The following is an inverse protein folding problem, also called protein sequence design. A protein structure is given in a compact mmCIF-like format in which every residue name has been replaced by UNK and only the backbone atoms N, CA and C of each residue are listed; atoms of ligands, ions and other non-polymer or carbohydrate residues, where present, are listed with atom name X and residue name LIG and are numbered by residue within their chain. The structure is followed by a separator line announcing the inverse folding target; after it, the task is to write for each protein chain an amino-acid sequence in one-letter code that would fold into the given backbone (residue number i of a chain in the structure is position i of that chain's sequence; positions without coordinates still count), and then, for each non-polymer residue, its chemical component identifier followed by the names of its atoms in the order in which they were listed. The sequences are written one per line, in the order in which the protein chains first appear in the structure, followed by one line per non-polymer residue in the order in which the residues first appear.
data_IF_820631737344
#
_entry.id   IF_820631737344
#
_cell.length_a   1.000
_cell.length_b   1.000
_cell.length_c   1.000
_cell.angle_alpha   90.00
_cell.angle_beta   90.00
_cell.angle_gamma   90.00
#
_symmetry.space_group_name_H-M   'P 1'
#
loop_
_entity.id
_entity.type
_entity.pdbx_description
1 polymer ?
#
# COMPACT_ATOMS: atom_id res chain seq x y z
N UNK A 1 -15.60 16.60 3.83
CA UNK A 1 -16.25 15.20 3.80
C UNK A 1 -15.58 14.43 4.14
N UNK A 2 -15.59 13.47 4.42
CA UNK A 2 -14.08 12.48 4.54
C UNK A 2 -14.72 11.87 3.18
N UNK A 3 -13.78 11.55 2.33
CA UNK A 3 -14.00 10.75 1.40
C UNK A 3 -12.91 9.54 1.00
N UNK A 4 -13.05 8.45 0.54
CA UNK A 4 -12.57 7.15 0.55
C UNK A 4 -12.79 6.84 -0.84
N UNK A 5 -11.81 6.17 -1.33
CA UNK A 5 -11.56 5.80 -2.71
C UNK A 5 -10.81 4.45 -2.87
N UNK A 6 -11.99 3.46 -3.16
CA UNK A 6 -11.76 1.45 -3.19
C UNK A 6 -11.20 1.38 -4.27
N UNK A 7 -10.75 0.55 -4.56
CA UNK A 7 -9.99 -0.16 -5.92
C UNK A 7 -10.08 -1.72 -5.92
N UNK A 8 -11.05 -2.50 -6.65
CA UNK A 8 -10.96 -3.81 -6.65
C UNK A 8 -10.35 -4.49 -7.34
N UNK A 9 -8.85 -5.29 -7.20
CA UNK A 9 -7.66 -5.83 -8.07
C UNK A 9 -8.30 -7.44 -8.10
N UNK A 10 -8.64 -8.14 -8.97
CA UNK A 10 -8.30 -10.01 -9.22
C UNK A 10 -7.03 -9.81 -9.51
N UNK A 11 -6.16 -10.06 -8.82
CA UNK A 11 -4.20 -9.94 -9.04
C UNK A 11 -4.29 -11.95 -9.13
N UNK A 12 -3.75 -11.94 -10.88
CA UNK A 12 -3.37 -13.40 -11.44
C UNK A 12 -1.96 -13.76 -10.91
N UNK A 13 -1.06 -13.01 -11.22
CA UNK A 13 0.01 -13.41 -10.80
C UNK A 13 1.18 -12.44 -9.95
N UNK A 14 1.71 -12.64 -8.96
CA UNK A 14 2.77 -11.85 -7.67
C UNK A 14 3.91 -13.01 -7.77
N UNK A 15 4.90 -11.95 -7.73
CA UNK A 15 6.10 -13.05 -7.04
C UNK A 15 7.26 -13.13 -8.00
N UNK A 16 8.13 -14.14 -7.80
CA UNK A 16 9.22 -14.29 -8.75
C UNK A 16 9.03 -15.65 -9.25
N UNK A 17 9.52 -15.95 -11.00
CA UNK A 17 8.88 -16.75 -11.57
C UNK A 17 10.09 -17.08 -12.12
N UNK A 18 10.40 -18.72 -11.83
CA UNK A 18 12.02 -19.01 -13.21
C UNK A 18 11.21 -19.31 -14.22
N UNK A 19 12.23 -18.68 -15.68
CA UNK A 19 11.82 -19.07 -16.72
C UNK A 19 11.33 -20.07 -17.21
N UNK A 20 10.02 -18.98 -17.59
CA UNK A 20 9.12 -20.86 -18.47
C UNK A 20 8.16 -21.41 -17.50
N UNK A 21 8.35 -20.94 -16.31
CA UNK A 21 7.57 -21.29 -15.05
C UNK A 21 5.92 -20.72 -14.58
N UNK A 22 4.91 -21.73 -14.57
CA UNK A 22 4.22 -20.78 -13.65
C UNK A 22 3.76 -20.76 -11.96
N UNK A 23 4.75 -21.42 -11.57
CA UNK A 23 4.90 -21.79 -10.66
C UNK A 23 5.70 -20.72 -9.76
N UNK A 24 5.04 -19.74 -8.72
CA UNK A 24 5.85 -18.70 -8.02
C UNK A 24 7.05 -19.53 -7.08
N UNK A 25 8.14 -19.23 -7.50
CA UNK A 25 9.47 -19.66 -6.66
C UNK A 25 9.35 -18.96 -5.20
N UNK A 26 9.67 -17.32 -5.38
CA UNK A 26 8.90 -16.60 -3.69
C UNK A 26 8.30 -15.47 -3.95
N UNK A 27 8.27 -14.94 -2.87
CA UNK A 27 7.52 -14.03 -2.68
C UNK A 27 5.86 -13.84 -3.37
N UNK A 28 5.12 -14.37 -3.19
CA UNK A 28 3.67 -14.20 -3.69
C UNK A 28 3.29 -13.16 -3.21
N UNK A 29 1.91 -13.36 -3.41
CA UNK A 29 1.14 -12.02 -2.69
C UNK A 29 0.80 -12.13 -0.95
N UNK A 30 0.69 -12.96 -0.76
CA UNK A 30 0.37 -13.37 0.93
C UNK A 30 1.86 -12.87 1.49
N UNK A 31 2.88 -13.36 0.88
CA UNK A 31 4.13 -13.14 1.36
C UNK A 31 4.74 -11.63 1.60
N UNK A 32 4.08 -11.04 0.23
CA UNK A 32 4.49 -9.83 0.09
C UNK A 32 3.85 -8.90 0.66
N UNK A 33 2.53 -9.31 1.31
CA UNK A 33 1.63 -8.12 1.73
C UNK A 33 1.86 -7.96 3.35
N UNK A 34 2.24 -9.81 3.55
CA UNK A 34 2.76 -9.92 5.05
C UNK A 34 3.79 -8.87 5.31
N UNK A 35 5.04 -8.98 4.70
CA UNK A 35 6.10 -8.66 4.45
C UNK A 35 6.14 -6.93 4.55
N UNK A 36 5.39 -6.70 3.89
CA UNK A 36 4.56 -4.95 3.72
C UNK A 36 4.24 -4.91 5.41
N UNK A 37 3.60 -5.44 5.41
CA UNK A 37 2.80 -5.08 7.21
C UNK A 37 3.46 -5.24 8.17
N UNK A 38 4.19 -6.32 7.95
CA UNK A 38 5.57 -6.63 9.44
C UNK A 38 6.64 -5.25 8.83
N UNK A 39 7.33 -4.88 7.71
CA UNK A 39 8.07 -3.56 8.04
C UNK A 39 7.36 -2.61 8.27
N UNK A 40 5.77 -2.07 8.24
CA UNK A 40 5.32 -0.96 8.71
C UNK A 40 4.85 -0.67 10.31
N UNK A 41 5.36 -2.65 10.64
CA UNK A 41 4.63 -2.32 12.04
C UNK A 41 6.17 -3.11 13.08
N UNK A 42 7.23 -2.23 12.36
CA UNK A 42 8.77 -2.69 13.23
C UNK A 42 8.79 -1.69 14.55
N UNK A 43 8.23 -0.79 14.86
CA UNK A 43 7.67 0.06 15.29
C UNK A 43 8.10 1.61 15.01
N UNK A 44 8.63 1.68 14.00
CA UNK A 44 8.35 3.28 12.98
C UNK A 44 7.20 4.09 13.13
N UNK A 45 7.54 5.25 12.96
CA UNK A 45 6.42 6.13 12.89
C UNK A 45 5.53 6.26 11.46
N UNK A 46 4.47 6.21 11.90
CA UNK A 46 3.23 6.26 10.90
C UNK A 46 4.39 7.12 9.43
N UNK A 47 4.83 8.11 9.89
CA UNK A 47 5.10 8.98 8.98
C UNK A 47 6.13 8.74 7.61
N UNK A 48 7.14 7.71 8.71
CA UNK A 48 7.91 7.08 7.60
C UNK A 48 7.27 5.69 6.81
N UNK A 49 6.35 5.75 6.66
CA UNK A 49 5.95 4.53 5.83
C UNK A 49 5.08 5.20 4.48
N UNK A 50 5.83 6.06 3.98
CA UNK A 50 5.70 6.66 2.58
C UNK A 50 6.35 5.20 1.72
N UNK A 51 5.48 4.92 0.49
CA UNK A 51 5.87 4.17 -0.50
C UNK A 51 6.88 4.48 -1.60
N UNK A 52 6.74 5.39 -1.67
CA UNK A 52 7.59 6.55 -2.97
C UNK A 52 8.05 7.74 -2.77
N UNK A 53 8.90 8.44 -3.34
CA UNK A 53 9.47 9.66 -3.17
C UNK A 53 8.68 11.11 -3.42
N UNK A 54 7.57 11.54 -2.51
CA UNK A 54 7.27 13.45 -3.68
C UNK A 54 7.77 13.59 -4.58
N UNK A 55 7.10 13.68 -5.39
CA UNK A 55 7.37 14.45 -6.96
C UNK A 55 6.56 15.40 -7.11
N UNK A 56 7.08 16.87 -6.62
CA UNK A 56 6.08 17.93 -6.61
C UNK A 56 5.81 18.23 -8.16
N UNK A 57 6.94 18.08 -9.26
CA UNK A 57 6.54 18.45 -10.56
C UNK A 57 5.37 17.41 -11.18
N UNK A 58 5.21 16.85 -11.26
CA UNK A 58 3.63 15.91 -10.91
C UNK A 58 2.86 16.05 -10.00
N UNK A 59 2.91 16.59 -8.96
CA UNK A 59 1.55 17.05 -7.99
C UNK A 59 1.63 15.26 -7.44
N UNK A 60 2.62 14.60 -7.53
CA UNK A 60 2.84 12.80 -6.75
C UNK A 60 2.80 13.95 -5.24
N UNK A 61 1.80 13.45 -4.61
CA UNK A 61 1.56 13.50 -2.94
C UNK A 61 1.86 12.01 -2.29
N UNK A 62 2.64 11.96 -0.86
CA UNK A 62 2.69 10.59 -0.51
C UNK A 62 1.99 10.01 0.13
N UNK A 63 1.96 8.78 -0.03
CA UNK A 63 1.07 7.83 0.47
C UNK A 63 1.37 6.80 1.15
N UNK A 64 0.64 6.91 2.36
CA UNK A 64 1.21 6.21 3.45
C UNK A 64 0.67 4.59 4.14
N UNK A 65 1.11 3.76 4.18
CA UNK A 65 0.61 2.58 4.56
C UNK A 65 0.18 2.67 5.94
N UNK A 66 -1.28 2.00 6.16
CA UNK A 66 -2.30 2.53 7.09
C UNK A 66 -2.19 1.13 7.94
N UNK A 67 -2.99 -0.09 7.12
CA UNK A 67 -2.85 -1.65 7.40
C UNK A 67 -3.27 -2.19 6.27
N UNK A 68 -3.07 -3.67 6.73
CA UNK A 68 -3.72 -4.62 5.87
C UNK A 68 -4.22 -5.46 6.61
N UNK A 69 -5.48 -6.22 5.96
CA UNK A 69 -6.00 -7.31 6.84
C UNK A 69 -6.48 -8.34 5.62
N UNK A 70 -5.93 -9.36 6.35
CA UNK A 70 -6.48 -10.42 5.18
C UNK A 70 -7.93 -11.20 6.05
N UNK A 71 -8.90 -12.08 5.43
CA UNK A 71 -9.73 -12.74 4.90
C UNK A 71 -9.33 -14.48 5.25
N UNK A 72 -9.20 -15.13 6.53
CA UNK A 72 -8.64 -16.45 6.68
C UNK A 72 -9.64 -17.22 6.02
N UNK A 73 -10.80 -17.16 5.94
CA UNK A 73 -11.72 -18.15 4.99
C UNK A 73 -11.38 -18.09 3.68
N UNK A 74 -11.47 -16.79 2.95
CA UNK A 74 -11.92 -16.69 0.87
C UNK A 74 -9.97 -16.54 0.95
N UNK A 75 -9.40 -15.80 1.79
CA UNK A 75 -7.90 -15.56 0.93
C UNK A 75 -8.00 -13.90 0.67
N UNK A 76 -9.10 -13.05 0.72
CA UNK A 76 -9.56 -12.07 0.17
C UNK A 76 -8.37 -11.11 0.89
N UNK A 77 -8.23 -9.87 0.35
CA UNK A 77 -6.66 -9.25 1.21
C UNK A 77 -7.49 -7.46 1.39
N UNK A 78 -7.76 -6.70 2.00
CA UNK A 78 -7.86 -5.14 2.07
C UNK A 78 -6.56 -4.56 2.41
N UNK A 79 -5.69 -3.81 1.41
CA UNK A 79 -5.16 -2.55 1.46
C UNK A 79 -5.41 -1.23 2.04
N UNK A 80 -5.13 -0.34 3.29
CA UNK A 80 -5.42 0.60 3.76
C UNK A 80 -4.37 1.23 3.72
N UNK A 81 -4.82 2.52 2.79
CA UNK A 81 -3.49 3.52 2.12
C UNK A 81 -4.36 4.86 2.76
N UNK A 82 -3.49 5.73 3.22
CA UNK A 82 -4.03 7.23 3.72
C UNK A 82 -2.91 8.10 2.31
N UNK A 83 -4.29 8.70 1.72
CA UNK A 83 -3.33 9.99 0.54
C UNK A 83 -2.57 11.37 1.15
N UNK A 84 -1.55 12.02 1.25
CA UNK A 84 -0.93 13.12 1.80
C UNK A 84 -2.34 14.21 1.19
N UNK A 85 -3.11 15.26 2.53
CA UNK A 85 -3.92 16.26 1.53
C UNK A 85 -2.93 17.39 1.27
N UNK A 86 -3.25 18.44 1.15
CA UNK A 86 -2.72 19.91 0.59
C UNK A 86 -3.18 20.29 2.04
N UNK A 87 -2.12 20.81 2.99
CA UNK A 87 -2.70 22.00 3.81
C UNK A 87 -3.31 23.63 3.19
N UNK A 88 -4.46 24.20 3.32
CA UNK A 88 -4.85 25.10 2.79
C UNK A 88 -4.46 25.64 4.50
N UNK A 89 -3.24 26.54 3.78
CA UNK A 89 -3.49 27.82 4.56
C UNK A 89 -4.17 28.57 4.85
N UNK A 90 -5.32 28.79 5.80
CA UNK A 90 -6.49 29.83 4.95
C UNK A 90 -5.98 31.48 6.17
N UNK A 91 -5.45 32.00 4.76
CA UNK A 91 -4.56 33.54 5.56
C UNK A 91 -5.74 34.24 5.56
N UNK A 92 -6.42 33.98 7.27
CA UNK A 92 -7.69 35.42 7.59
C UNK A 92 -6.38 36.29 7.44
N UNK A 93 -7.14 37.35 6.54
CA UNK A 93 -6.64 38.64 6.79
C UNK A 93 -7.88 39.71 7.14
#
# INVERSE_FOLDING_TARGET
MLEAKIKFFDIKKCGFYLRGSNQIEFSGMNDTLNNLHSWASDGREFVNTTTYEVDPDNDLRNTYFCNWHRNDVNGDSILILWNEVPNVVEHTG
#
